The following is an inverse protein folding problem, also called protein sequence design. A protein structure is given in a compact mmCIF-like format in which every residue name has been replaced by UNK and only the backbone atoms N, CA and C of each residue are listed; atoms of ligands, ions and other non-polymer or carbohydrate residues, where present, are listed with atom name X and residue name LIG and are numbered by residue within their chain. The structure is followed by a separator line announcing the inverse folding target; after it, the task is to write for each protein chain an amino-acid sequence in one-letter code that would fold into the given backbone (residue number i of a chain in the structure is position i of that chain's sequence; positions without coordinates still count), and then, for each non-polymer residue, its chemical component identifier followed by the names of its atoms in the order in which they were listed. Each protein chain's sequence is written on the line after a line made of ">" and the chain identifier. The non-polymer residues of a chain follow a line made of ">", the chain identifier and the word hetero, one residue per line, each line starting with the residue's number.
data_IF_027002707422
#
_entry.id   IF_027002707422
#
_cell.length_a   1.000
_cell.length_b   1.000
_cell.length_c   1.000
_cell.angle_alpha   90.00
_cell.angle_beta   90.00
_cell.angle_gamma   90.00
#
_symmetry.space_group_name_H-M   'P 1'
#
loop_
_entity.id
_entity.type
_entity.pdbx_description
1 polymer ?
#
# COMPACT_ATOMS: atom_id res chain seq x y z
N UNK A 1 9.74 4.07 1.35
CA UNK A 1 8.61 4.52 2.15
C UNK A 1 7.63 4.72 1.05
N UNK A 2 6.18 4.28 1.82
CA UNK A 2 4.83 4.40 1.59
C UNK A 2 4.53 5.64 2.21
N UNK A 3 3.86 6.69 1.64
CA UNK A 3 3.25 7.97 2.32
C UNK A 3 1.76 7.47 2.78
N UNK A 4 0.96 7.23 1.91
CA UNK A 4 0.06 6.68 2.43
C UNK A 4 -1.03 5.81 1.75
N UNK A 5 -1.68 4.54 2.21
CA UNK A 5 -2.47 4.36 1.16
C UNK A 5 -3.25 4.62 -0.17
N UNK A 6 -3.64 5.83 0.12
CA UNK A 6 -4.69 6.25 -1.15
C UNK A 6 -3.67 6.41 -2.18
N UNK A 7 -2.48 6.74 -1.93
CA UNK A 7 -1.47 7.52 -3.26
C UNK A 7 -0.97 5.57 -3.88
N UNK A 8 -1.06 4.30 -3.12
CA UNK A 8 -1.39 2.77 -3.78
C UNK A 8 -2.31 3.23 -4.19
N UNK A 9 -4.05 2.77 -4.23
CA UNK A 9 -4.78 2.52 -4.69
C UNK A 9 -5.25 3.30 -5.82
N UNK A 10 -4.35 4.79 -5.74
CA UNK A 10 -4.65 5.79 -6.83
C UNK A 10 -3.53 5.15 -8.42
N UNK A 11 -2.22 4.70 -7.94
CA UNK A 11 -1.14 4.27 -8.49
C UNK A 11 -2.07 2.84 -8.74
N UNK A 12 -2.54 2.12 -8.18
CA UNK A 12 -3.54 0.75 -8.82
C UNK A 12 -4.08 1.00 -9.83
N UNK A 13 -5.21 1.54 -9.48
CA UNK A 13 -6.36 1.85 -10.09
C UNK A 13 -5.73 2.52 -11.25
N UNK A 14 -4.63 3.76 -11.86
CA UNK A 14 -4.68 4.18 -12.67
C UNK A 14 -3.59 3.27 -13.60
N UNK A 15 -2.96 2.26 -12.73
CA UNK A 15 -1.87 1.53 -14.05
C UNK A 15 -3.03 -0.27 -14.09
N UNK A 16 -3.97 -0.11 -13.89
CA UNK A 16 -5.01 -1.05 -14.18
C UNK A 16 -5.67 -0.36 -15.37
N UNK A 17 -5.78 0.62 -15.24
CA UNK A 17 -6.89 1.51 -16.43
C UNK A 17 -6.34 1.39 -17.52
N UNK A 18 -5.16 1.73 -17.68
CA UNK A 18 -3.78 1.84 -18.22
C UNK A 18 -3.59 0.51 -19.30
N UNK A 19 -3.57 -0.70 -18.55
CA UNK A 19 -3.47 -1.64 -19.20
C UNK A 19 -4.78 -2.52 -19.77
N UNK A 20 -6.03 -2.44 -18.99
CA UNK A 20 -7.00 -3.02 -19.12
C UNK A 20 -8.38 -2.11 -19.76
N UNK A 21 -7.84 -1.10 -20.95
CA UNK A 21 -9.05 -0.09 -21.60
C UNK A 21 -10.13 -0.62 -21.85
N UNK A 22 -10.54 -2.03 -22.26
CA UNK A 22 -11.58 -2.45 -22.66
C UNK A 22 -12.83 -2.23 -21.13
N UNK A 23 -12.46 -2.25 -19.43
CA UNK A 23 -12.84 -1.79 -18.76
C UNK A 23 -13.50 -0.30 -18.40
N UNK A 24 -14.44 -0.55 -18.44
CA UNK A 24 -15.04 0.87 -18.08
C UNK A 24 -14.90 1.08 -16.78
N UNK A 25 -15.04 0.76 -15.94
CA UNK A 25 -15.24 0.60 -14.71
C UNK A 25 -14.18 -0.28 -13.37
N UNK A 26 -13.16 0.55 -12.95
CA UNK A 26 -12.11 -0.29 -11.91
C UNK A 26 -11.79 1.01 -10.98
N UNK A 27 -12.43 0.42 -10.03
CA UNK A 27 -12.79 1.09 -8.40
C UNK A 27 -12.43 0.56 -7.47
N UNK A 28 -11.21 2.01 -6.49
CA UNK A 28 -10.95 1.36 -5.15
C UNK A 28 -12.45 1.71 -4.21
N UNK A 29 -12.71 -0.06 -3.50
CA UNK A 29 -13.99 0.26 -2.87
C UNK A 29 -15.24 0.93 -3.22
N UNK A 30 -15.73 0.52 -4.20
CA UNK A 30 -16.53 0.83 -4.85
C UNK A 30 -18.21 0.86 -3.76
N UNK A 31 -19.14 1.79 -4.08
CA UNK A 31 -20.28 1.85 -3.55
C UNK A 31 -21.23 0.86 -4.20
N UNK A 32 -21.54 -0.09 -4.10
CA UNK A 32 -21.75 -1.35 -4.59
C UNK A 32 -23.60 -1.08 -3.85
N UNK A 33 -24.19 -0.90 -5.13
CA UNK A 33 -25.74 -0.54 -4.88
C UNK A 33 -26.55 -1.87 -5.48
N UNK A 34 -27.93 -1.90 -5.54
CA UNK A 34 -28.80 -2.83 -5.88
C UNK A 34 -28.76 -3.39 -6.82
N UNK A 35 -28.23 -2.40 -7.90
CA UNK A 35 -28.13 -2.84 -9.19
C UNK A 35 -26.45 -2.60 -9.52
N UNK A 36 -25.61 -3.30 -9.94
CA UNK A 36 -24.00 -2.87 -10.79
C UNK A 36 -23.80 -2.91 -11.71
N UNK A 37 -23.51 -1.45 -11.84
CA UNK A 37 -22.64 -1.44 -13.51
C UNK A 37 -21.40 -2.29 -13.86
N UNK A 38 -22.09 -3.12 -14.68
CA UNK A 38 -21.31 -3.76 -15.07
C UNK A 38 -20.15 -3.97 -16.14
N UNK A 39 -19.10 -4.16 -16.67
CA UNK A 39 -18.16 -4.99 -16.21
C UNK A 39 -17.17 -4.28 -15.16
N UNK A 40 -16.98 -4.62 -13.96
CA UNK A 40 -16.87 -3.87 -12.91
C UNK A 40 -15.55 -4.48 -12.43
N UNK A 41 -14.27 -3.61 -12.38
CA UNK A 41 -13.21 -4.37 -11.46
C UNK A 41 -12.88 -3.65 -9.78
N UNK A 42 -13.42 -4.27 -8.46
CA UNK A 42 -13.16 -3.57 -7.51
C UNK A 42 -12.27 -4.03 -7.06
N UNK A 43 -11.05 -3.09 -6.23
CA UNK A 43 -10.45 -3.03 -5.56
C UNK A 43 -10.35 -2.43 -4.21
N UNK A 44 -9.94 -3.44 -3.47
CA UNK A 44 -10.01 -3.91 -2.11
C UNK A 44 -8.02 -4.42 -1.56
N UNK A 45 -8.29 -3.65 -0.39
CA UNK A 45 -6.92 -3.96 0.78
C UNK A 45 -8.08 -4.74 1.79
N UNK A 46 -7.44 -6.11 1.58
CA UNK A 46 -8.18 -7.28 2.79
C UNK A 46 -7.35 -6.93 4.04
N UNK A 47 -6.32 -6.94 4.23
CA UNK A 47 -5.60 -7.03 5.45
C UNK A 47 -4.39 -6.67 5.19
N UNK A 48 -3.54 -6.29 6.61
CA UNK A 48 -2.08 -6.23 6.89
C UNK A 48 -1.75 -7.21 7.34
N UNK A 49 -0.15 -7.93 6.34
CA UNK A 49 0.20 -8.91 7.57
C UNK A 49 2.00 -8.00 8.52
N UNK A 50 2.27 -8.55 9.03
CA UNK A 50 3.84 -7.99 9.63
C UNK A 50 4.46 -8.12 8.45
N UNK A 51 5.30 -6.97 8.21
CA UNK A 51 6.53 -7.57 7.02
C UNK A 51 7.69 -7.59 7.39
N UNK A 52 8.57 -7.22 7.08
CA UNK A 52 10.59 -7.72 7.15
C UNK A 52 10.55 -6.15 7.65
N UNK A 53 11.42 -6.24 9.17
CA UNK A 53 11.90 -5.08 9.99
C UNK A 53 13.07 -4.54 9.67
N UNK A 54 13.56 -3.67 8.51
CA UNK A 54 14.99 -3.09 8.13
C UNK A 54 15.84 -2.53 9.12
N UNK A 55 14.61 -1.77 10.45
CA UNK A 55 15.62 -0.68 11.09
C UNK A 55 15.46 0.44 10.80
N UNK A 56 14.84 0.42 9.43
CA UNK A 56 14.71 2.14 9.47
C UNK A 56 13.98 2.94 9.81
N UNK A 57 12.25 2.06 11.29
CA UNK A 57 11.71 2.93 11.58
C UNK A 57 10.58 3.16 11.10
N UNK A 58 10.50 2.83 9.81
CA UNK A 58 8.93 2.28 9.40
C UNK A 58 8.19 1.23 9.69
N UNK A 59 6.93 1.05 10.06
CA UNK A 59 6.24 0.26 9.89
C UNK A 59 6.47 -1.00 8.82
N UNK A 60 6.64 -2.23 9.04
CA UNK A 60 7.20 -3.06 7.83
C UNK A 60 5.78 -3.59 7.58
N UNK A 61 4.87 -3.74 6.76
CA UNK A 61 3.56 -4.20 6.54
C UNK A 61 3.69 -5.22 4.46
N UNK A 62 2.85 -6.29 5.19
CA UNK A 62 2.94 -6.76 4.01
C UNK A 62 1.17 -6.25 3.81
N UNK A 63 0.83 -5.71 2.77
CA UNK A 63 -0.68 -4.95 2.12
C UNK A 63 -0.98 -6.56 1.52
N UNK A 64 -2.60 -7.29 1.86
CA UNK A 64 -2.53 -8.24 1.07
C UNK A 64 -4.43 -7.39 -0.08
N UNK A 65 -3.88 -7.45 -1.37
CA UNK A 65 -4.86 -6.30 -2.12
C UNK A 65 -5.25 -7.12 -2.89
N UNK A 66 -7.21 -7.61 -2.78
CA UNK A 66 -8.12 -8.19 -4.14
C UNK A 66 -8.56 -7.51 -4.82
N UNK A 67 -9.22 -7.87 -5.85
CA UNK A 67 -9.24 -6.98 -6.88
C UNK A 67 -10.72 -7.99 -7.58
N UNK A 68 -11.53 -7.85 -7.48
CA UNK A 68 -13.03 -8.60 -7.68
C UNK A 68 -14.03 -8.15 -9.44
N UNK A 69 -13.50 -9.27 -10.18
CA UNK A 69 -13.91 -9.01 -11.62
C UNK A 69 -15.38 -9.22 -11.30
N UNK A 70 -16.01 -8.62 -11.75
CA UNK A 70 -17.68 -8.96 -11.80
C UNK A 70 -18.50 -8.49 -12.91
N UNK A 71 -19.21 -9.13 -13.09
CA UNK A 71 -19.84 -9.48 -14.60
C UNK A 71 -21.36 -9.98 -14.74
N UNK A 72 -22.17 -9.27 -15.35
CA UNK A 72 -23.50 -9.77 -15.48
C UNK A 72 -24.09 -11.59 -16.34
N UNK A 73 -24.52 -12.20 -15.55
CA UNK A 73 -24.31 -13.13 -15.69
C UNK A 73 -25.38 -13.75 -17.30
N UNK A 74 -26.29 -12.49 -17.09
CA UNK A 74 -27.14 -12.91 -18.56
C UNK A 74 -26.13 -12.61 -19.84
N UNK A 75 -25.22 -11.53 -19.79
CA UNK A 75 -24.67 -11.53 -21.10
C UNK A 75 -24.08 -12.35 -20.97
N UNK A 76 -23.70 -12.83 -23.08
CA UNK A 76 -23.24 -13.75 -23.45
C UNK A 76 -21.97 -14.04 -23.59
N UNK A 77 -21.25 -15.02 -22.72
CA UNK A 77 -19.94 -15.44 -22.62
C UNK A 77 -19.43 -14.89 -21.19
N UNK A 78 -20.43 -14.29 -20.81
CA UNK A 78 -19.96 -14.00 -19.31
C UNK A 78 -18.75 -14.26 -18.47
N UNK A 79 -19.25 -16.04 -18.48
CA UNK A 79 -18.23 -17.03 -17.54
C UNK A 79 -17.05 -17.33 -17.96
N UNK A 80 -16.87 -17.10 -19.06
CA UNK A 80 -15.50 -17.21 -19.80
C UNK A 80 -14.91 -16.08 -19.87
N UNK A 81 -15.60 -14.79 -20.00
CA UNK A 81 -15.11 -13.17 -20.13
C UNK A 81 -14.80 -12.92 -18.70
N UNK A 82 -14.95 -13.33 -17.66
CA UNK A 82 -14.84 -13.22 -16.15
C UNK A 82 -13.27 -13.49 -15.75
N UNK A 83 -13.12 -15.15 -16.02
CA UNK A 83 -12.12 -16.12 -15.93
C UNK A 83 -11.23 -15.23 -16.85
N UNK A 84 -11.10 -14.84 -18.40
CA UNK A 84 -10.00 -13.87 -19.15
C UNK A 84 -9.99 -12.82 -18.36
N UNK A 85 -10.95 -12.00 -18.12
CA UNK A 85 -10.30 -10.59 -17.69
C UNK A 85 -9.53 -11.19 -16.10
N UNK A 86 -9.52 -11.56 -15.18
CA UNK A 86 -8.89 -12.24 -14.12
C UNK A 86 -8.03 -12.80 -14.18
N UNK A 87 -7.70 -13.42 -15.49
CA UNK A 87 -6.04 -14.00 -15.65
C UNK A 87 -5.49 -12.43 -16.28
N UNK A 88 -5.99 -11.76 -16.85
CA UNK A 88 -5.23 -10.56 -17.55
C UNK A 88 -4.96 -9.46 -16.29
N UNK A 89 -6.14 -9.43 -14.96
CA UNK A 89 -5.44 -8.90 -13.62
C UNK A 89 -4.65 -9.11 -13.15
N UNK A 90 -4.76 -10.46 -13.57
CA UNK A 90 -3.05 -11.22 -12.68
C UNK A 90 -1.66 -11.20 -13.42
N UNK A 91 -1.78 -10.90 -14.84
CA UNK A 91 -1.00 -10.47 -15.58
C UNK A 91 -0.15 -9.26 -15.04
N UNK A 92 -1.38 -8.28 -14.44
CA UNK A 92 -1.09 -6.76 -14.58
C UNK A 92 -0.36 -6.33 -13.34
N UNK A 93 -0.95 -7.32 -12.07
CA UNK A 93 -0.44 -6.93 -11.26
C UNK A 93 0.97 -8.05 -10.84
N UNK A 94 1.23 -8.73 -10.99
CA UNK A 94 2.48 -9.76 -11.34
C UNK A 94 3.79 -8.76 -11.66
N UNK A 95 4.51 -8.78 -10.40
CA UNK A 95 5.67 -8.03 -10.92
C UNK A 95 5.79 -6.29 -11.14
N UNK A 96 4.61 -6.25 -10.75
CA UNK A 96 4.14 -4.40 -11.09
C UNK A 96 4.56 -4.03 -9.61
N UNK A 97 5.25 -3.00 -9.29
CA UNK A 97 5.49 -1.91 -8.09
C UNK A 97 4.78 -0.69 -8.25
N UNK A 98 4.12 -0.38 -9.25
CA UNK A 98 3.11 0.58 -9.61
C UNK A 98 3.93 2.14 -9.59
N UNK A 99 5.19 2.30 -10.01
CA UNK A 99 6.18 3.11 -9.76
C UNK A 99 6.14 3.66 -8.43
N UNK A 100 5.98 2.61 -7.55
CA UNK A 100 5.70 3.10 -6.12
C UNK A 100 7.52 2.48 -5.24
N UNK A 101 7.72 2.76 -4.05
CA UNK A 101 8.97 1.91 -3.74
C UNK A 101 8.12 0.93 -2.32
N UNK A 102 7.64 0.16 -3.14
CA UNK A 102 6.82 -0.79 -2.54
C UNK A 102 7.46 -2.62 -3.34
N UNK A 103 7.04 -3.50 -2.94
CA UNK A 103 7.74 -4.95 -3.39
C UNK A 103 6.92 -5.40 -4.59
N UNK A 104 7.29 -5.71 -5.99
CA UNK A 104 6.59 -5.92 -6.97
C UNK A 104 5.78 -7.04 -6.38
N UNK A 105 4.60 -7.04 -7.04
CA UNK A 105 2.83 -7.69 -6.68
C UNK A 105 3.64 -9.11 -7.13
N UNK A 106 2.80 -9.85 -5.85
CA UNK A 106 3.06 -11.01 -5.76
C UNK A 106 1.46 -11.67 -6.04
N UNK A 107 1.15 -12.28 -6.90
CA UNK A 107 -0.26 -13.08 -6.87
C UNK A 107 -0.47 -14.15 -5.94
N UNK A 108 -1.20 -14.34 -5.69
CA UNK A 108 -1.16 -15.25 -4.02
C UNK A 108 -2.42 -16.35 -4.88
N UNK A 109 -3.49 -15.37 -5.40
CA UNK A 109 -4.72 -16.32 -5.88
C UNK A 109 -5.51 -15.64 -6.80
N UNK A 110 -5.99 -16.58 -7.64
CA UNK A 110 -6.67 -16.26 -8.86
C UNK A 110 -8.17 -17.77 -8.90
N UNK A 111 -9.50 -16.92 -8.26
CA UNK A 111 -10.82 -18.02 -8.00
C UNK A 111 -11.69 -17.20 -8.40
N UNK A 112 -13.14 -18.25 -8.49
CA UNK A 112 -13.89 -17.78 -7.94
C UNK A 112 -14.13 -17.40 -7.00
N UNK A 113 -15.48 -16.05 -6.54
CA UNK A 113 -15.84 -15.96 -5.30
C UNK A 113 -17.01 -16.25 -4.52
N UNK A 114 -17.02 -16.97 -4.16
CA UNK A 114 -18.58 -17.00 -3.52
C UNK A 114 -18.88 -16.62 -1.98
N UNK A 115 -17.93 -15.65 -1.44
CA UNK A 115 -18.68 -15.39 -0.20
C UNK A 115 -19.05 -13.88 -0.34
N UNK A 116 -19.42 -12.92 -0.80
CA UNK A 116 -19.88 -11.39 -0.74
C UNK A 116 -21.44 -11.62 -1.34
N UNK A 117 -22.18 -11.83 -0.15
CA UNK A 117 -23.88 -11.44 -0.74
C UNK A 117 -24.48 -10.65 -1.22
N UNK A 118 -23.44 -9.43 -1.33
CA UNK A 118 -23.62 -8.57 -2.68
C UNK A 118 -23.58 -8.84 -3.80
N UNK A 119 -22.59 -9.68 -4.04
CA UNK A 119 -22.38 -10.37 -5.35
C UNK A 119 -22.90 -11.32 -5.96
N UNK A 120 -24.00 -11.97 -4.97
CA UNK A 120 -24.45 -13.29 -5.46
C UNK A 120 -25.04 -13.76 -6.44
N UNK A 121 -25.54 -12.69 -7.16
CA UNK A 121 -26.70 -12.67 -8.58
C UNK A 121 -25.36 -12.46 -9.81
N UNK A 122 -24.15 -12.32 -9.55
CA UNK A 122 -23.22 -11.82 -10.62
C UNK A 122 -21.95 -13.21 -10.46
N UNK A 123 -21.47 -13.22 -12.04
CA UNK A 123 -20.53 -13.99 -12.20
C UNK A 123 -18.90 -13.04 -11.62
N UNK A 124 -18.49 -13.44 -10.21
CA UNK A 124 -17.17 -13.15 -9.83
C UNK A 124 -15.70 -13.50 -9.77
N UNK A 125 -14.72 -13.41 -10.05
CA UNK A 125 -14.05 -13.76 -10.05
C UNK A 125 -12.83 -12.95 -8.92
N UNK A 126 -12.04 -13.67 -8.23
CA UNK A 126 -10.95 -12.80 -7.43
C UNK A 126 -9.70 -12.79 -7.76
N UNK A 127 -8.91 -11.92 -7.62
CA UNK A 127 -7.68 -11.72 -8.31
C UNK A 127 -6.80 -11.15 -6.56
N UNK A 128 -6.45 -11.97 -5.97
CA UNK A 128 -5.29 -11.57 -4.55
C UNK A 128 -3.48 -11.77 -5.15
N UNK A 129 -3.25 -10.75 -4.53
CA UNK A 129 -1.99 -10.34 -4.45
C UNK A 129 -1.20 -9.54 -3.43
N UNK A 130 -0.05 -9.64 -2.47
CA UNK A 130 0.65 -8.64 -1.80
C UNK A 130 1.79 -7.84 -2.46
N UNK A 131 2.02 -7.12 -1.48
CA UNK A 131 2.57 -6.23 -1.73
C UNK A 131 3.10 -5.93 -0.41
N UNK A 132 4.97 -5.53 -0.22
CA UNK A 132 5.63 -5.54 1.01
C UNK A 132 5.87 -3.72 0.90
N UNK A 133 6.05 -3.58 1.81
CA UNK A 133 6.69 -1.75 2.17
C UNK A 133 6.50 -1.21 3.36
N UNK A 134 7.39 0.19 3.38
CA UNK A 134 7.07 0.82 4.92
C UNK A 134 6.62 1.28 4.89
N UNK A 135 5.51 1.79 5.90
CA UNK A 135 4.44 2.74 6.06
C UNK A 135 5.45 3.53 7.39
N UNK A 136 5.73 5.07 6.83
CA UNK A 136 6.26 5.21 7.93
C UNK A 136 5.79 7.24 7.94
N UNK A 137 5.63 7.98 8.83
CA UNK A 137 5.98 9.35 9.17
C UNK A 137 7.12 10.26 8.62
N UNK A 138 6.67 11.10 7.73
CA UNK A 138 7.68 11.94 7.52
C UNK A 138 8.41 12.70 8.47
N UNK A 139 9.92 12.37 8.84
CA UNK A 139 10.55 12.40 10.26
C UNK A 139 10.31 13.82 10.31
N UNK A 140 10.56 14.53 9.22
CA UNK A 140 10.57 16.23 8.57
C UNK A 140 9.68 17.16 9.65
N UNK A 141 8.62 16.02 10.43
CA UNK A 141 7.24 16.75 10.77
C UNK A 141 7.73 16.66 12.99
N UNK A 142 8.89 15.89 12.58
CA UNK A 142 9.10 15.86 14.09
C UNK A 142 9.98 17.00 14.70
N UNK A 143 9.46 18.13 15.72
CA UNK A 143 9.63 19.26 15.95
C UNK A 143 10.56 18.81 16.62
N UNK A 144 12.19 19.96 16.33
CA UNK A 144 13.74 19.58 16.82
C UNK A 144 13.48 19.23 18.00
N UNK A 145 13.90 18.02 18.67
CA UNK A 145 14.03 18.24 20.15
C UNK A 145 14.90 18.77 20.62
N UNK A 146 15.13 18.88 22.36
CA UNK A 146 15.75 19.92 22.91
C UNK A 146 17.08 19.57 22.35
N UNK A 147 18.00 20.45 22.77
CA UNK A 147 19.32 20.27 21.70
C UNK A 147 20.19 19.46 22.72
N UNK A 148 20.97 18.15 22.40
CA UNK A 148 21.32 17.54 23.35
C UNK A 148 23.12 18.27 23.75
N UNK A 149 23.50 18.57 24.86
CA UNK A 149 24.54 19.21 25.41
C UNK A 149 25.55 18.31 25.95
N UNK A 150 26.63 18.06 25.69
CA UNK A 150 27.64 17.18 26.77
C UNK A 150 27.96 17.91 27.80
N UNK A 151 28.29 17.42 28.79
CA UNK A 151 29.10 18.03 30.05
C UNK A 151 29.87 16.47 30.14
N UNK A 152 31.31 17.02 30.86
CA UNK A 152 31.70 15.88 32.12
C UNK A 152 31.49 15.93 33.09
N UNK A 153 31.34 14.92 33.89
CA UNK A 153 31.81 14.47 35.50
C UNK A 153 33.23 15.50 35.88
N UNK A 154 33.26 16.00 36.93
CA UNK A 154 32.06 16.25 38.09
C UNK A 154 31.25 17.65 37.78
N UNK A 155 31.56 18.40 36.83
CA UNK A 155 30.70 19.69 36.13
C UNK A 155 29.24 18.94 35.40
N UNK A 156 28.57 18.65 35.71
CA UNK A 156 27.00 17.73 35.24
C UNK A 156 26.10 18.00 36.43
N UNK A 157 24.77 18.51 35.81
CA UNK A 157 23.80 18.57 36.44
C UNK A 157 23.38 19.76 36.68
N UNK A 158 22.20 20.18 37.85
CA UNK A 158 21.50 21.46 38.25
C UNK A 158 22.55 22.08 38.42
N UNK A 159 22.94 23.22 37.87
CA UNK A 159 23.66 24.33 38.32
C UNK A 159 24.61 24.65 37.12
N UNK A 160 25.43 23.10 36.56
CA UNK A 160 26.59 23.49 35.91
C UNK A 160 26.10 23.55 34.26
N UNK A 161 24.46 23.95 34.13
CA UNK A 161 24.41 24.12 32.55
C UNK A 161 25.20 24.84 31.41
N UNK A 162 26.25 25.76 32.24
CA UNK A 162 26.74 26.83 31.53
C UNK A 162 28.25 26.00 30.97
N UNK A 163 28.44 24.46 31.41
CA UNK A 163 29.82 23.80 31.47
C UNK A 163 29.38 23.00 30.18
N UNK A 164 28.30 23.10 29.68
CA UNK A 164 27.43 22.00 28.45
C UNK A 164 28.12 22.34 27.31
N UNK A 165 28.50 21.87 26.89
CA UNK A 165 29.21 22.24 25.25
C UNK A 165 27.99 21.32 23.92
N UNK A 166 27.98 22.30 22.96
CA UNK A 166 27.25 21.35 21.62
C UNK A 166 28.09 20.11 20.80
N UNK A 167 28.17 19.41 20.74
CA UNK A 167 28.83 18.65 19.58
C UNK A 167 28.97 18.88 18.24
N UNK A 168 27.99 19.90 17.88
CA UNK A 168 28.29 21.03 16.47
C UNK A 168 28.92 21.67 16.47
N UNK A 169 29.53 22.63 17.65
CA UNK A 169 30.33 23.63 17.89
C UNK A 169 31.32 23.50 18.07
N UNK A 170 32.26 22.11 17.67
CA UNK A 170 32.96 21.84 17.66
C UNK A 170 34.09 21.91 16.62
N UNK A 171 34.21 23.53 16.15
CA UNK A 171 35.03 23.98 15.37
C UNK A 171 36.51 24.12 15.67
N UNK A 172 37.11 22.95 15.81
CA UNK A 172 38.51 22.68 15.80
C UNK A 172 38.94 23.56 16.41
N UNK A 173 39.44 23.48 17.81
CA UNK A 173 40.26 23.94 18.86
C UNK A 173 41.92 22.15 18.85
N UNK A 174 42.56 22.48 18.17
CA UNK A 174 43.60 21.75 18.16
C UNK A 174 44.53 22.64 19.87
N UNK A 175 45.27 21.01 19.78
CA UNK A 175 45.95 21.29 21.26
C UNK A 175 46.94 22.75 21.46
#
# INVERSE_FOLDING_TARGET
>A
MLENLKVLHEAIERGMRTKLPAMKRIEAYPRLGQKIDTPLIAIELSEFEPGHDDGTGDVPLIARMQARVVFDPIAEGAELDVREVAARVALVVHGNTWELPITPGKVVQVAEDPFRPQLDTYCVWLVEWTHEFGLGMDIGDIPDGPAIRWGVDPDTGRGNEGQYWDPADDGGGEP
#
